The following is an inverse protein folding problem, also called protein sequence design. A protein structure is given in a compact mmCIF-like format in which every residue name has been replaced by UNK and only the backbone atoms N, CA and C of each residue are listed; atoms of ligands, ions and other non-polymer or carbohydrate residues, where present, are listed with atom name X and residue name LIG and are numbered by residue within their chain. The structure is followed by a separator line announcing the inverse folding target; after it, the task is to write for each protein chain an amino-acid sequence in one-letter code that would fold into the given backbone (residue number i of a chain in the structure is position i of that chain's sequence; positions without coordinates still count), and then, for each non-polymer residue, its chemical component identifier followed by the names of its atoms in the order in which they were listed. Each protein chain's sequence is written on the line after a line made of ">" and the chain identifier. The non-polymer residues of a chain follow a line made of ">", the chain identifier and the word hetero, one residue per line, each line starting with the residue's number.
data_IF_090604003037
#
_entry.id   IF_090604003037
#
_cell.length_a   1.000
_cell.length_b   1.000
_cell.length_c   1.000
_cell.angle_alpha   90.00
_cell.angle_beta   90.00
_cell.angle_gamma   90.00
#
_symmetry.space_group_name_H-M   'P 1'
#
loop_
_entity.id
_entity.type
_entity.pdbx_description
1 polymer ?
#
# COMPACT_ATOMS: atom_id res chain seq x y z
N UNK A 1 -15.92 -3.61 13.54
CA UNK A 1 -15.20 -3.78 14.74
C UNK A 1 -14.28 -3.76 15.44
N UNK A 2 -13.47 -3.30 14.54
CA UNK A 2 -11.72 -3.23 14.91
C UNK A 2 -11.73 -1.31 14.95
N UNK A 3 -12.79 -0.82 14.89
CA UNK A 3 -12.77 0.83 15.04
C UNK A 3 -12.56 1.46 16.21
N UNK A 4 -12.49 0.58 17.00
CA UNK A 4 -12.61 0.83 18.50
C UNK A 4 -11.46 0.78 19.11
N UNK A 5 -10.80 0.15 18.50
CA UNK A 5 -8.85 0.32 18.34
C UNK A 5 -8.19 0.70 18.66
N UNK A 6 -7.57 1.58 19.17
CA UNK A 6 -6.25 1.99 18.62
C UNK A 6 -5.16 1.88 17.99
N UNK A 7 -4.03 2.62 17.81
CA UNK A 7 -3.01 2.52 16.61
C UNK A 7 -1.90 1.47 17.44
N UNK A 8 -2.07 1.40 18.96
CA UNK A 8 -1.02 0.71 19.43
C UNK A 8 -1.92 -0.46 19.95
N UNK A 9 -2.97 -0.56 20.35
CA UNK A 9 -3.39 -1.56 20.33
C UNK A 9 -3.38 -2.65 18.64
N UNK A 10 -3.67 -1.84 17.72
CA UNK A 10 -3.42 -2.50 16.11
C UNK A 10 -1.87 -2.95 16.48
N UNK A 11 -0.91 -2.28 16.68
CA UNK A 11 0.62 -2.80 16.52
C UNK A 11 0.51 -3.91 17.62
N UNK A 12 0.73 -3.77 19.18
CA UNK A 12 0.50 -4.87 19.83
C UNK A 12 -0.28 -5.85 19.33
N UNK A 13 -1.03 -6.10 18.61
CA UNK A 13 -2.08 -7.08 17.50
C UNK A 13 -1.16 -8.24 16.75
N UNK A 14 -0.60 -6.99 15.98
CA UNK A 14 -0.44 -7.22 14.87
C UNK A 14 1.51 -7.88 15.55
N UNK A 15 1.93 -7.70 16.55
CA UNK A 15 2.86 -7.99 17.36
C UNK A 15 2.84 -9.42 17.82
N UNK A 16 1.88 -9.89 18.18
CA UNK A 16 1.61 -10.73 18.82
C UNK A 16 1.12 -11.81 17.64
N UNK A 17 0.45 -11.52 16.92
CA UNK A 17 0.09 -12.32 15.69
C UNK A 17 1.23 -12.56 14.87
N UNK A 18 2.36 -11.75 14.65
CA UNK A 18 3.67 -12.75 13.59
C UNK A 18 4.37 -13.56 14.28
N UNK A 19 3.94 -14.08 16.04
CA UNK A 19 4.48 -14.85 16.70
C UNK A 19 3.77 -15.87 16.60
N UNK A 20 2.39 -16.15 15.57
CA UNK A 20 1.57 -17.47 16.01
C UNK A 20 2.08 -17.83 14.57
N UNK A 21 1.71 -19.57 14.72
CA UNK A 21 1.89 -20.16 13.57
C UNK A 21 0.63 -20.23 13.32
N UNK A 22 0.62 -20.08 11.11
CA UNK A 22 0.05 -20.09 10.34
C UNK A 22 -1.36 -20.32 10.62
N UNK A 23 -1.11 -21.44 11.25
CA UNK A 23 -2.47 -22.83 11.39
C UNK A 23 -3.44 -22.60 13.28
N UNK A 24 -2.53 -21.61 13.60
CA UNK A 24 -2.83 -21.50 15.47
C UNK A 24 -3.90 -19.58 14.86
N UNK A 25 -2.97 -19.23 13.96
CA UNK A 25 -3.56 -17.60 13.75
C UNK A 25 -5.48 -17.50 13.97
N UNK A 26 -6.13 -18.52 13.17
CA UNK A 26 -7.76 -18.09 13.77
C UNK A 26 -8.19 -18.08 15.07
N UNK A 27 -7.37 -18.84 15.61
CA UNK A 27 -7.83 -19.45 17.14
C UNK A 27 -7.32 -18.59 18.04
N UNK A 28 -6.14 -17.85 17.62
CA UNK A 28 -5.86 -16.09 18.28
C UNK A 28 -6.24 -15.30 17.70
N UNK A 29 -6.86 -15.04 16.82
CA UNK A 29 -8.32 -14.03 16.03
C UNK A 29 -9.52 -14.09 17.18
N UNK A 30 -10.14 -15.61 16.99
CA UNK A 30 -11.34 -15.65 18.21
C UNK A 30 -11.07 -15.41 19.23
N UNK A 31 -9.93 -15.78 20.32
CA UNK A 31 -9.50 -15.88 21.51
C UNK A 31 -9.45 -13.73 21.81
N UNK A 32 -9.49 -13.28 20.65
CA UNK A 32 -9.32 -11.85 20.85
C UNK A 32 -10.43 -10.78 20.44
N UNK A 33 -11.62 -11.90 19.87
CA UNK A 33 -12.63 -11.09 19.28
C UNK A 33 -12.23 -10.52 18.07
N UNK A 34 -11.39 -10.71 17.46
CA UNK A 34 -10.70 -10.23 16.12
C UNK A 34 -10.86 -10.56 14.60
N UNK A 35 -11.50 -9.53 13.59
CA UNK A 35 -11.23 -10.68 12.34
C UNK A 35 -10.08 -10.94 12.42
N UNK A 36 -9.90 -12.21 11.77
CA UNK A 36 -8.50 -12.86 11.02
C UNK A 36 -8.09 -11.87 9.95
N UNK A 37 -8.82 -11.52 8.84
CA UNK A 37 -8.33 -11.04 7.85
C UNK A 37 -7.30 -9.41 7.81
N UNK A 38 -8.28 -8.95 8.91
CA UNK A 38 -7.43 -7.35 9.51
C UNK A 38 -6.44 -7.67 10.59
N UNK A 39 -6.44 -8.76 11.24
CA UNK A 39 -5.09 -9.18 11.96
C UNK A 39 -3.86 -9.83 11.13
N UNK A 40 -3.89 -10.58 10.23
CA UNK A 40 -3.00 -11.21 9.33
C UNK A 40 -2.83 -9.75 8.55
N UNK A 41 -3.51 -9.20 8.04
CA UNK A 41 -3.20 -7.51 7.42
C UNK A 41 -2.34 -6.83 8.23
N UNK A 42 -2.57 -6.28 9.17
CA UNK A 42 -1.22 -5.83 9.99
C UNK A 42 -0.14 -6.58 10.99
N UNK A 43 -0.45 -7.65 10.90
CA UNK A 43 0.73 -9.29 11.46
C UNK A 43 1.44 -8.35 9.99
N UNK A 44 1.10 -9.05 8.55
CA UNK A 44 2.31 -8.73 7.02
C UNK A 44 2.70 -7.75 7.16
N UNK A 45 1.86 -6.28 7.60
CA UNK A 45 2.69 -5.28 7.75
C UNK A 45 3.38 -5.01 8.56
N UNK A 46 3.50 -5.35 9.85
CA UNK A 46 4.68 -5.48 11.12
C UNK A 46 5.94 -5.94 10.59
N UNK A 47 5.81 -7.38 10.12
CA UNK A 47 6.75 -8.22 9.08
C UNK A 47 7.42 -7.64 8.41
N UNK A 48 7.09 -6.95 7.68
CA UNK A 48 7.54 -6.08 6.46
C UNK A 48 8.08 -4.72 7.11
N UNK A 49 7.29 -4.13 7.19
CA UNK A 49 7.98 -2.72 7.93
C UNK A 49 7.81 -2.26 9.52
N UNK A 50 7.89 -3.49 10.31
CA UNK A 50 7.99 -2.96 11.75
C UNK A 50 6.73 -1.85 12.07
N UNK A 51 6.72 -1.40 13.19
CA UNK A 51 5.71 -0.13 13.65
C UNK A 51 5.31 0.58 12.70
N UNK A 52 6.11 1.15 11.60
CA UNK A 52 5.80 2.07 10.58
C UNK A 52 4.87 1.44 9.23
N UNK A 53 5.07 -0.08 8.88
CA UNK A 53 4.46 -0.84 8.25
C UNK A 53 3.02 -0.56 8.52
N UNK A 54 2.57 -1.26 9.84
CA UNK A 54 1.03 -1.39 10.51
C UNK A 54 0.59 0.24 10.63
N UNK A 55 1.43 1.54 10.93
CA UNK A 55 1.23 2.38 10.95
C UNK A 55 0.77 3.26 9.55
N UNK A 56 1.31 2.83 8.32
CA UNK A 56 1.43 3.47 7.02
C UNK A 56 -0.57 2.35 6.70
N UNK A 57 -0.54 1.42 7.08
CA UNK A 57 -1.20 0.28 7.12
C UNK A 57 -3.06 0.95 7.41
N UNK A 58 -3.01 1.50 8.53
CA UNK A 58 -3.89 2.11 9.75
C UNK A 58 -4.26 3.34 9.89
N UNK A 59 -2.82 3.95 9.88
CA UNK A 59 -3.46 5.50 9.93
C UNK A 59 -4.11 6.45 8.16
N UNK A 60 -4.86 7.07 8.66
CA UNK A 60 -5.37 8.10 7.55
C UNK A 60 -4.81 9.71 7.78
N UNK A 61 -3.80 10.32 8.15
CA UNK A 61 -3.61 11.78 8.37
C UNK A 61 -3.58 12.54 7.06
N UNK A 62 -3.74 13.71 6.83
CA UNK A 62 -4.27 14.65 5.75
C UNK A 62 -3.13 15.41 6.28
N UNK A 63 -1.68 15.33 5.01
CA UNK A 63 -0.89 16.23 4.82
C UNK A 63 -1.63 17.58 3.99
N UNK A 64 -0.63 18.47 4.05
CA UNK A 64 -0.99 19.81 3.57
C UNK A 64 -1.37 19.48 2.39
N UNK A 65 -2.00 20.19 1.42
CA UNK A 65 -2.83 19.82 0.26
C UNK A 65 -1.34 20.54 -0.76
N UNK A 66 -0.46 21.53 -0.46
CA UNK A 66 0.61 21.50 -1.28
C UNK A 66 1.69 20.60 -1.05
N UNK A 67 1.82 19.90 -0.34
CA UNK A 67 2.97 18.54 0.09
C UNK A 67 2.40 17.46 -0.42
N UNK A 68 1.07 17.36 -0.43
CA UNK A 68 0.46 16.33 -1.19
C UNK A 68 0.56 16.25 -2.64
N UNK A 69 0.36 17.28 -3.33
CA UNK A 69 -0.12 17.53 -4.84
C UNK A 69 1.70 17.50 -5.10
N UNK A 70 2.53 18.24 -4.14
CA UNK A 70 4.09 17.47 -4.68
C UNK A 70 4.53 16.43 -4.97
N UNK A 71 4.03 15.42 -3.83
CA UNK A 71 4.33 14.27 -4.16
C UNK A 71 3.27 13.41 -4.89
N UNK A 72 1.97 14.26 -5.71
CA UNK A 72 1.47 13.21 -6.51
C UNK A 72 2.03 13.77 -7.86
N UNK A 73 2.79 14.80 -8.15
CA UNK A 73 3.48 15.44 -9.15
C UNK A 73 4.60 14.82 -9.86
N UNK A 74 5.68 14.69 -8.47
CA UNK A 74 6.64 13.59 -8.31
C UNK A 74 6.36 12.37 -8.79
N UNK A 75 5.46 11.41 -8.18
CA UNK A 75 5.04 10.33 -9.05
C UNK A 75 4.89 10.28 -9.97
N UNK A 76 3.87 11.02 -10.49
CA UNK A 76 3.78 10.94 -11.76
C UNK A 76 4.41 10.96 -12.78
N UNK A 77 5.96 11.79 -12.48
CA UNK A 77 6.96 12.29 -13.05
C UNK A 77 7.50 11.00 -13.39
N UNK A 78 8.43 10.33 -12.21
CA UNK A 78 8.72 9.09 -11.98
C UNK A 78 7.93 8.11 -12.95
N UNK A 79 6.73 7.91 -12.93
CA UNK A 79 5.43 6.78 -13.58
C UNK A 79 5.86 7.15 -15.23
N UNK A 80 6.24 8.52 -16.02
CA UNK A 80 6.12 8.84 -17.04
C UNK A 80 7.23 7.95 -17.43
N UNK A 81 8.58 8.03 -16.66
CA UNK A 81 9.77 7.42 -16.82
C UNK A 81 9.73 6.22 -17.64
N UNK A 82 8.80 5.55 -17.11
CA UNK A 82 9.18 4.26 -17.20
C UNK A 82 7.49 3.37 -18.37
N UNK A 83 6.74 4.44 -18.28
CA UNK A 83 5.03 3.82 -18.22
C UNK A 83 5.08 4.48 -19.52
N UNK A 84 4.82 4.37 -20.66
CA UNK A 84 4.02 5.63 -21.79
C UNK A 84 2.96 5.51 -21.44
N UNK A 85 2.39 4.61 -20.99
CA UNK A 85 0.84 4.56 -20.76
C UNK A 85 0.00 5.98 -20.04
N UNK A 86 -1.56 6.31 -20.15
CA UNK A 86 -1.62 7.16 -19.29
C UNK A 86 -2.09 6.45 -18.18
N UNK A 87 -1.39 7.23 -16.77
CA UNK A 87 -2.08 6.79 -15.25
C UNK A 87 -2.32 8.23 -14.54
N UNK A 88 -3.40 7.72 -13.97
CA UNK A 88 -3.94 8.55 -13.29
C UNK A 88 -3.24 8.14 -11.55
N UNK A 89 -3.12 9.27 -11.13
CA UNK A 89 -2.75 9.23 -9.60
C UNK A 89 -3.58 9.80 -8.57
N UNK A 90 -4.70 9.01 -7.98
CA UNK A 90 -5.65 9.71 -6.84
C UNK A 90 -5.01 9.96 -5.49
N UNK A 91 -4.96 10.98 -4.84
CA UNK A 91 -4.58 11.06 -3.69
C UNK A 91 -5.75 11.39 -2.52
N UNK A 92 -5.41 10.28 -1.50
CA UNK A 92 -7.00 10.73 -0.03
C UNK A 92 -5.42 10.57 1.08
N UNK A 93 -5.62 11.63 1.95
CA UNK A 93 -4.69 11.96 2.74
C UNK A 93 -3.42 10.91 2.37
N UNK A 94 -2.57 10.50 3.00
CA UNK A 94 -1.40 9.72 2.64
C UNK A 94 -1.04 8.74 1.98
N UNK A 95 -2.18 8.45 1.02
CA UNK A 95 -2.29 7.29 0.46
C UNK A 95 -2.54 8.02 -1.14
N UNK A 96 -1.70 7.37 -1.99
CA UNK A 96 -1.84 7.56 -3.08
C UNK A 96 -1.79 6.53 -4.22
N UNK A 97 -3.06 6.26 -4.45
CA UNK A 97 -3.62 5.23 -5.51
C UNK A 97 -2.99 5.40 -6.99
N UNK A 98 -2.44 4.92 -7.51
CA UNK A 98 -2.04 4.59 -8.88
C UNK A 98 -3.18 4.00 -9.29
N UNK A 99 -3.31 4.46 -10.92
CA UNK A 99 -4.55 3.84 -11.47
C UNK A 99 -3.74 3.46 -13.02
N UNK A 100 -3.92 2.70 -13.91
CA UNK A 100 -3.60 2.18 -15.43
C UNK A 100 -5.45 2.84 -15.87
N UNK A 101 -4.80 3.57 -16.80
CA UNK A 101 -6.15 3.95 -17.96
C UNK A 101 -6.51 3.83 -19.17
N UNK A 102 -7.70 2.81 -19.48
CA UNK A 102 -7.58 2.07 -20.38
C UNK A 102 -8.48 2.56 -21.20
N UNK A 103 -8.34 3.10 -22.48
CA UNK A 103 -9.78 3.15 -23.56
C UNK A 103 -10.16 2.14 -24.28
N UNK A 104 -11.29 1.78 -23.57
CA UNK A 104 -12.42 0.52 -24.16
C UNK A 104 -13.18 1.22 -25.09
N UNK A 105 -13.36 2.40 -25.76
CA UNK A 105 -13.76 3.01 -26.96
C UNK A 105 -13.13 4.77 -26.91
N UNK A 106 -13.63 5.35 -27.89
CA UNK A 106 -13.13 6.74 -28.33
C UNK A 106 -14.46 7.56 -27.24
N UNK A 107 -15.06 6.81 -26.42
CA UNK A 107 -16.00 7.13 -25.34
C UNK A 107 -15.88 6.88 -23.99
N UNK A 108 -15.21 5.66 -23.76
CA UNK A 108 -15.15 5.11 -22.26
C UNK A 108 -13.77 4.88 -22.34
N UNK A 109 -13.50 4.76 -21.17
CA UNK A 109 -12.46 5.29 -20.07
C UNK A 109 -12.14 4.45 -19.05
N UNK A 110 -11.99 2.98 -18.68
CA UNK A 110 -11.72 2.39 -17.74
C UNK A 110 -10.13 2.99 -16.62
N UNK A 111 -10.66 3.10 -15.35
CA UNK A 111 -9.94 3.20 -14.34
C UNK A 111 -9.35 1.78 -13.71
N UNK A 112 -8.15 1.01 -13.86
CA UNK A 112 -7.69 0.63 -13.02
C UNK A 112 -6.89 0.26 -12.17
N UNK A 113 -6.97 0.03 -10.61
CA UNK A 113 -6.18 0.54 -9.60
C UNK A 113 -4.77 -0.51 -9.65
N UNK A 114 -3.50 -0.01 -9.74
CA UNK A 114 -2.48 -0.77 -10.08
C UNK A 114 -1.74 -0.68 -8.91
N UNK A 115 -1.56 -0.17 -8.18
CA UNK A 115 -0.30 0.08 -6.67
C UNK A 115 -0.83 0.87 -5.90
N UNK A 116 -1.06 1.22 -4.83
CA UNK A 116 -0.82 2.54 -3.89
C UNK A 116 0.74 2.40 -3.05
N UNK A 117 0.96 3.88 -2.90
CA UNK A 117 1.98 3.89 -1.94
C UNK A 117 1.34 4.59 -0.95
N UNK A 118 1.10 4.74 -0.21
CA UNK A 118 1.37 5.21 1.55
C UNK A 118 2.48 5.59 2.24
N UNK A 119 2.83 7.33 2.40
CA UNK A 119 3.59 7.93 3.28
C UNK A 119 3.07 7.92 4.94
N UNK A 120 4.29 7.33 5.62
CA UNK A 120 4.34 7.75 7.23
C UNK A 120 5.55 8.80 7.04
N UNK A 121 5.02 9.73 8.22
CA UNK A 121 6.29 11.08 8.63
C UNK A 121 6.51 10.41 10.07
N UNK A 122 8.06 10.34 10.33
CA UNK A 122 8.60 10.01 11.35
C UNK A 122 9.85 10.68 11.76
N UNK A 123 9.39 11.62 12.63
CA UNK A 123 10.76 12.44 12.91
C UNK A 123 10.99 13.49 12.14
N UNK A 124 10.33 14.07 11.16
CA UNK A 124 10.74 14.64 10.07
C UNK A 124 10.99 14.20 8.45
N UNK A 125 10.97 12.28 8.68
CA UNK A 125 11.57 11.99 7.09
C UNK A 125 10.22 11.07 6.60
N UNK A 126 10.51 10.98 5.35
CA UNK A 126 9.17 10.42 4.76
C UNK A 126 9.57 8.62 4.59
N UNK A 127 8.52 8.06 4.87
CA UNK A 127 8.58 6.49 4.44
C UNK A 127 7.58 6.04 3.61
N UNK A 128 8.09 5.79 2.87
CA UNK A 128 7.07 5.18 1.79
C UNK A 128 6.67 3.54 2.17
N UNK A 129 5.53 3.12 1.96
CA UNK A 129 5.09 1.69 1.69
C UNK A 129 4.40 1.56 0.36
N UNK A 130 4.72 0.49 -0.02
CA UNK A 130 4.01 -0.36 -1.61
C UNK A 130 2.79 -0.99 -0.97
N UNK A 131 1.54 -1.37 -1.77
CA UNK A 131 0.86 -1.85 -1.62
C UNK A 131 0.07 -2.49 -2.73
N UNK A 132 -0.41 -3.45 -2.74
CA UNK A 132 -0.53 -4.36 -4.04
C UNK A 132 -2.43 -4.68 -3.85
N UNK A 133 -3.57 -4.40 -4.88
CA UNK A 133 -4.50 -5.37 -4.65
C UNK A 133 -4.94 -6.02 -4.93
N UNK A 134 -5.26 -6.94 -4.22
CA UNK A 134 -5.74 -8.18 -4.33
C UNK A 134 -7.37 -8.39 -4.72
N UNK A 135 -7.72 -9.77 -5.53
CA UNK A 135 -8.85 -10.02 -6.24
C UNK A 135 -10.19 -9.50 -5.37
N UNK A 136 -10.08 -9.39 -4.02
CA UNK A 136 -11.48 -9.01 -3.20
C UNK A 136 -11.30 -7.55 -3.43
N UNK A 137 -10.62 -6.69 -3.48
CA UNK A 137 -10.08 -5.24 -3.64
C UNK A 137 -9.79 -4.74 -2.75
N UNK A 138 -9.02 -6.04 -1.82
CA UNK A 138 -8.15 -4.86 -0.44
C UNK A 138 -7.35 -4.50 -0.84
N UNK A 139 -6.48 -3.96 0.16
CA UNK A 139 -5.02 -3.32 -0.47
C UNK A 139 -3.87 -4.10 0.85
N UNK A 140 -3.33 -4.55 0.03
CA UNK A 140 -2.09 -5.24 1.01
C UNK A 140 -0.66 -4.78 0.66
N UNK A 141 0.09 -4.83 2.16
CA UNK A 141 1.99 -4.68 1.89
C UNK A 141 2.03 -5.66 0.76
N UNK A 142 3.44 -4.51 0.40
CA UNK A 142 3.81 -5.42 -0.71
C UNK A 142 5.30 -6.40 -0.15
N UNK A 143 5.17 -7.51 -0.28
CA UNK A 143 6.14 -8.51 0.09
C UNK A 143 7.86 -8.57 -0.20
N UNK A 144 8.29 -7.37 -0.71
CA UNK A 144 9.40 -6.72 -1.16
C UNK A 144 10.37 -6.21 -0.20
N UNK A 145 10.80 -5.16 -0.68
CA UNK A 145 11.43 -3.85 0.10
C UNK A 145 10.36 -3.31 1.39
N UNK A 146 10.43 -3.39 2.66
CA UNK A 146 9.56 -3.42 3.30
C UNK A 146 8.92 -1.36 3.59
N UNK A 147 9.91 -0.48 2.99
CA UNK A 147 9.82 0.88 2.94
C UNK A 147 10.58 1.13 1.94
N UNK A 148 10.52 2.46 1.47
CA UNK A 148 11.54 3.66 0.63
C UNK A 148 11.32 4.63 1.18
N UNK A 149 12.77 5.66 0.81
CA UNK A 149 13.12 6.84 1.39
C UNK A 149 12.73 7.54 0.32
N UNK A 150 12.36 7.36 -0.61
CA UNK A 150 11.63 8.43 -1.38
C UNK A 150 10.40 7.76 -2.97
N UNK A 151 9.72 8.55 -3.43
CA UNK A 151 8.89 8.25 -4.06
C UNK A 151 9.73 7.24 -5.73
N UNK A 152 10.79 7.91 -5.97
CA UNK A 152 11.55 7.20 -7.18
C UNK A 152 11.51 5.49 -6.59
N UNK A 153 12.50 5.47 -5.76
CA UNK A 153 12.60 4.19 -5.16
C UNK A 153 11.86 3.66 -5.02
N UNK A 154 10.50 3.64 -4.74
CA UNK A 154 9.74 2.76 -4.70
C UNK A 154 8.76 2.50 -6.33
N UNK A 155 9.02 3.31 -6.67
CA UNK A 155 8.34 3.04 -8.30
C UNK A 155 9.92 2.54 -9.15
N UNK A 156 11.18 2.77 -8.63
CA UNK A 156 12.16 1.62 -9.48
C UNK A 156 11.61 0.16 -8.60
N UNK A 157 11.58 -0.01 -7.79
CA UNK A 157 10.64 -1.28 -7.07
C UNK A 157 9.74 -2.22 -7.85
N UNK A 158 8.76 -1.36 -7.99
CA UNK A 158 7.75 -1.21 -8.72
C UNK A 158 8.04 -1.67 -10.49
N UNK A 159 8.87 -1.46 -10.60
CA UNK A 159 9.67 -1.51 -12.58
C UNK A 159 10.62 -2.58 -12.44
N UNK A 160 11.14 -3.03 -10.96
CA UNK A 160 11.84 -3.95 -10.90
C UNK A 160 11.39 -5.76 -10.40
N UNK A 161 9.99 -5.38 -10.09
CA UNK A 161 9.41 -6.68 -9.10
C UNK A 161 9.45 -7.97 -10.11
N UNK A 162 10.29 -8.80 -9.50
CA UNK A 162 10.32 -10.26 -10.16
C UNK A 162 9.49 -11.10 -10.71
N UNK A 163 8.33 -10.89 -9.68
CA UNK A 163 6.81 -11.66 -10.16
C UNK A 163 6.08 -11.19 -11.10
N UNK A 164 6.39 -10.28 -12.05
CA UNK A 164 6.05 -9.40 -12.95
C UNK A 164 4.25 -9.51 -12.97
N UNK A 165 4.20 -9.00 -11.46
CA UNK A 165 2.93 -8.41 -10.98
C UNK A 165 2.20 -7.65 -11.35
N UNK A 166 3.40 -6.57 -12.47
CA UNK A 166 3.56 -6.10 -13.66
C UNK A 166 3.58 -6.47 -15.55
N UNK A 167 2.56 -7.57 -15.49
CA UNK A 167 2.64 -7.91 -16.60
C UNK A 167 2.48 -6.60 -17.10
N UNK A 168 3.52 -5.92 -18.40
CA UNK A 168 3.56 -5.45 -19.62
C UNK A 168 2.48 -6.28 -20.94
N UNK A 169 1.22 -6.74 -20.67
CA UNK A 169 0.91 -7.06 -21.65
C UNK A 169 1.90 -7.28 -22.71
N UNK A 170 2.40 -7.71 -23.52
CA UNK A 170 3.19 -7.69 -24.96
C UNK A 170 2.48 -6.94 -25.73
N UNK A 171 3.46 -5.95 -26.35
CA UNK A 171 2.28 -5.23 -27.49
C UNK A 171 2.36 -6.40 -28.48
N UNK A 172 1.51 -7.07 -29.01
CA UNK A 172 1.12 -8.02 -29.78
C UNK A 172 1.03 -6.87 -30.88
#
# INVERSE_FOLDING_TARGET
>A
MTDGLSIEQKIDYAVAASDVGVEELDVFCESQGLPLGAVTAWSTAYELGGKLGVQSMVLQWQPARRRARVWSEDLKAQLRAFRPRPMRVRADGNRFTVEEVKMLTEKSIIYTPFFELRVIEEQGRECWFLYWRRVDGSWWPYAGRGHFDSIDEAVAEVVADPYQCFRLHPLN
#
